data_IF_166842234586
#
_entry.id   IF_166842234586
#
_cell.length_a   1.000
_cell.length_b   1.000
_cell.length_c   1.000
_cell.angle_alpha   90.00
_cell.angle_beta   90.00
_cell.angle_gamma   90.00
#
_symmetry.space_group_name_H-M   'P 1'
#
loop_
_entity.id
_entity.type
_entity.pdbx_description
1 polymer ?
#
# COMPACT_ATOMS: atom_id res chain seq x y z
N UNK A 1 -0.78 -1.70 -5.69
CA UNK A 1 -0.61 -1.92 -6.69
C UNK A 1 -0.18 -0.72 -7.68
N UNK A 2 0.28 -1.26 -8.49
CA UNK A 2 0.22 -0.36 -9.88
C UNK A 2 -0.61 -0.32 -10.59
N UNK A 3 -0.82 0.99 -11.28
CA UNK A 3 -1.40 1.36 -12.57
C UNK A 3 -2.07 -0.20 -13.49
N UNK A 4 -0.90 -1.37 -13.90
CA UNK A 4 -1.27 -2.32 -14.27
C UNK A 4 -1.86 -3.98 -13.36
N UNK A 5 -2.11 -3.24 -12.26
CA UNK A 5 -2.80 -4.25 -11.10
C UNK A 5 -1.02 -5.60 -10.51
N UNK A 6 -0.07 -5.10 -10.83
CA UNK A 6 0.62 -5.65 -9.99
C UNK A 6 1.03 -5.29 -8.59
N UNK A 7 1.25 -6.10 -7.85
CA UNK A 7 1.64 -6.28 -6.59
C UNK A 7 2.82 -5.85 -6.09
N UNK A 8 2.71 -4.24 -5.76
CA UNK A 8 4.24 -3.51 -5.73
C UNK A 8 4.66 -4.15 -3.88
N UNK A 9 3.86 -3.93 -3.13
CA UNK A 9 3.88 -4.37 -1.99
C UNK A 9 2.38 -5.00 -0.83
N UNK A 10 3.09 -5.56 0.45
CA UNK A 10 1.95 -6.14 0.96
C UNK A 10 2.90 -6.42 2.45
N UNK A 11 1.96 -6.35 3.36
CA UNK A 11 2.60 -6.48 4.43
C UNK A 11 1.19 -6.72 5.73
N UNK A 12 1.37 -7.61 6.81
CA UNK A 12 0.08 -7.60 7.89
C UNK A 12 0.78 -7.05 9.13
N UNK A 13 2.44 -6.40 9.06
CA UNK A 13 2.92 -5.62 10.08
C UNK A 13 2.65 -3.83 10.04
N UNK A 14 2.18 -3.50 10.87
CA UNK A 14 1.75 -1.41 10.86
C UNK A 14 2.97 -1.28 11.03
N UNK A 15 4.04 -1.38 11.17
CA UNK A 15 5.67 -1.27 11.72
C UNK A 15 6.52 -0.98 10.18
N UNK A 16 5.80 -1.68 9.48
CA UNK A 16 6.70 -2.53 8.03
C UNK A 16 5.88 -1.84 7.13
N UNK A 17 6.55 -0.58 6.93
CA UNK A 17 5.51 0.20 5.30
C UNK A 17 6.40 0.32 4.49
N UNK A 18 5.49 0.25 3.87
CA UNK A 18 6.29 0.80 1.91
C UNK A 18 7.12 1.96 1.74
N UNK A 19 8.33 1.69 1.14
CA UNK A 19 9.35 3.53 1.19
C UNK A 19 9.58 3.53 -0.20
N UNK A 20 8.38 3.37 -1.38
CA UNK A 20 8.82 3.79 -2.70
C UNK A 20 9.30 2.78 -2.82
N UNK A 21 10.02 1.91 -3.09
CA UNK A 21 10.79 1.07 -3.63
C UNK A 21 10.73 -0.57 -4.33
N UNK A 22 10.42 -0.92 -5.38
CA UNK A 22 9.99 -2.50 -5.48
C UNK A 22 11.75 -2.91 -5.89
N UNK A 23 11.96 -4.29 -5.47
CA UNK A 23 13.34 -5.00 -5.55
C UNK A 23 14.70 -4.65 -5.56
N UNK A 24 14.52 -3.67 -4.24
CA UNK A 24 15.50 -2.84 -4.46
C UNK A 24 15.75 -1.11 -4.94
N UNK A 25 14.95 -1.62 -5.95
CA UNK A 25 15.19 0.03 -7.02
C UNK A 25 13.72 0.90 -6.11
N UNK A 26 14.11 2.16 -6.45
CA UNK A 26 13.27 3.33 -6.79
C UNK A 26 11.94 3.30 -7.37
N UNK A 27 10.87 3.73 -6.95
CA UNK A 27 10.25 3.78 -8.32
C UNK A 27 9.92 5.28 -8.68
N UNK A 28 9.38 5.33 -9.94
CA UNK A 28 9.26 6.90 -10.62
C UNK A 28 8.03 7.16 -10.18
N UNK A 29 7.78 9.25 -10.29
CA UNK A 29 6.62 9.63 -9.59
C UNK A 29 5.14 8.90 -10.27
N UNK A 30 4.39 7.72 -9.91
CA UNK A 30 3.64 7.45 -10.32
C UNK A 30 2.14 7.29 -8.98
N UNK A 31 1.08 7.27 -9.60
CA UNK A 31 0.10 6.93 -8.81
C UNK A 31 -0.39 5.39 -8.39
N UNK A 32 -0.52 5.31 -7.27
CA UNK A 32 -0.50 3.57 -6.81
C UNK A 32 -2.02 3.25 -5.68
N UNK A 33 -2.52 2.41 -6.08
CA UNK A 33 -4.15 1.81 -5.44
C UNK A 33 -3.61 1.38 -4.16
N UNK A 34 -4.39 1.24 -3.28
CA UNK A 34 -4.22 0.30 -1.98
C UNK A 34 -5.42 0.10 -1.53
N UNK A 35 -5.00 -1.31 -0.60
CA UNK A 35 -6.26 -2.08 -0.26
C UNK A 35 -6.01 -2.43 1.26
N UNK A 36 -6.26 -1.54 2.23
CA UNK A 36 -6.01 -1.83 3.63
C UNK A 36 -7.50 -2.46 4.24
N UNK A 37 -7.02 -3.83 5.18
CA UNK A 37 -8.18 -4.51 5.37
C UNK A 37 -7.80 -4.77 7.35
N UNK A 38 -8.33 -4.12 8.34
CA UNK A 38 -8.44 -4.11 9.74
C UNK A 38 -9.36 -4.57 10.22
N UNK A 39 -9.12 -4.96 11.78
CA UNK A 39 -10.06 -5.42 12.59
C UNK A 39 -9.88 -4.85 14.00
N UNK A 40 -10.69 -3.66 14.17
CA UNK A 40 -10.76 -2.88 15.37
C UNK A 40 -10.74 -3.71 16.92
N UNK A 41 -10.30 -2.66 18.08
CA UNK A 41 -11.05 -3.30 19.07
C UNK A 41 -12.39 -3.99 19.30
N UNK A 42 -13.25 -3.61 18.99
CA UNK A 42 -14.52 -3.83 18.62
C UNK A 42 -15.42 -5.48 17.95
N UNK A 43 -14.18 -5.80 17.33
CA UNK A 43 -14.01 -6.86 16.71
C UNK A 43 -14.55 -6.46 15.29
N UNK A 44 -15.23 -4.86 15.00
CA UNK A 44 -15.54 -4.52 13.62
C UNK A 44 -14.38 -4.64 12.56
N UNK A 45 -15.10 -4.93 11.32
CA UNK A 45 -13.97 -4.83 10.52
C UNK A 45 -13.97 -3.79 9.41
N UNK A 46 -13.00 -3.39 8.88
CA UNK A 46 -12.89 -2.12 8.27
C UNK A 46 -12.14 -2.20 7.11
N UNK A 47 -12.53 -1.60 5.92
CA UNK A 47 -11.85 -2.28 4.71
C UNK A 47 -11.26 -0.34 4.23
N UNK A 48 -10.17 0.11 3.89
CA UNK A 48 -9.97 1.52 3.38
C UNK A 48 -9.42 0.89 1.88
N UNK A 49 -10.11 1.80 1.11
CA UNK A 49 -9.16 1.56 -0.09
C UNK A 49 -9.08 3.12 -0.48
N UNK A 50 -8.21 3.59 -1.72
CA UNK A 50 -7.53 4.37 -2.25
C UNK A 50 -6.52 4.35 -3.27
N UNK A 51 -5.80 5.76 -3.54
CA UNK A 51 -4.96 6.07 -4.42
C UNK A 51 -3.30 7.07 -3.44
N UNK A 52 -2.27 6.84 -4.00
CA UNK A 52 -1.73 7.39 -2.78
C UNK A 52 -0.70 7.62 -4.24
N UNK A 53 -0.82 8.90 -4.47
CA UNK A 53 0.48 9.56 -5.55
C UNK A 53 2.00 9.58 -4.79
N UNK A 54 2.83 8.87 -5.06
CA UNK A 54 4.36 8.80 -4.99
C UNK A 54 5.07 10.27 -5.82
N UNK A 55 5.83 10.93 -4.76
CA UNK A 55 6.63 12.21 -5.34
C UNK A 55 7.53 12.26 -5.27
N UNK A 56 8.74 12.82 -6.15
CA UNK A 56 9.80 12.82 -6.14
C UNK A 56 10.01 14.76 -5.51
#
# INVERSE_FOLDING_TARGET
YDRWGELIFETNDLANGWDGSLNGKKLESEAFVYSISITDTNAQKHTFRGTVTLVR
#
